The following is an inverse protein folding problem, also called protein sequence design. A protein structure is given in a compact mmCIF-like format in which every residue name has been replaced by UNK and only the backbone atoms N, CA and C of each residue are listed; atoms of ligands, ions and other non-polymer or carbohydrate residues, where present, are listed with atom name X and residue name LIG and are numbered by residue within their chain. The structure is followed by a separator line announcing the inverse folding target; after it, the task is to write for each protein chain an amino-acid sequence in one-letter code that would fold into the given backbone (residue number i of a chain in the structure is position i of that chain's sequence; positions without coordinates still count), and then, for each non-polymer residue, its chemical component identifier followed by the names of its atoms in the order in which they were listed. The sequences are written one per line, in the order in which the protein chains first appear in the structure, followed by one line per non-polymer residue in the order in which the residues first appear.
data_IF_290290205768
#
_entry.id   IF_290290205768
#
_cell.length_a   1.000
_cell.length_b   1.000
_cell.length_c   1.000
_cell.angle_alpha   90.00
_cell.angle_beta   90.00
_cell.angle_gamma   90.00
#
_symmetry.space_group_name_H-M   'P 1'
#
loop_
_entity.id
_entity.type
_entity.pdbx_description
1 polymer ?
#
# COMPACT_ATOMS: atom_id res chain seq x y z
N UNK A 1 4.86 24.59 10.17
CA UNK A 1 4.01 23.50 10.97
C UNK A 1 3.96 22.05 10.37
N UNK A 2 4.13 22.09 9.35
CA UNK A 2 4.01 20.89 8.43
C UNK A 2 4.96 19.95 8.57
N UNK A 3 5.85 20.17 9.07
CA UNK A 3 7.12 18.79 9.74
C UNK A 3 6.48 18.24 11.16
N UNK A 4 5.72 18.78 11.94
CA UNK A 4 5.09 18.29 12.55
C UNK A 4 4.11 17.40 12.55
N UNK A 5 3.41 17.00 11.44
CA UNK A 5 2.47 16.39 11.03
C UNK A 5 2.58 14.48 10.74
N UNK A 6 4.12 14.59 10.62
CA UNK A 6 4.71 13.65 10.03
C UNK A 6 6.13 12.88 10.88
N UNK A 7 6.01 13.74 11.91
CA UNK A 7 7.17 13.19 12.92
C UNK A 7 7.46 11.77 13.45
N UNK A 8 8.29 11.29 13.14
CA UNK A 8 8.51 9.93 12.97
C UNK A 8 7.86 8.53 12.29
N UNK A 9 7.41 9.23 11.01
CA UNK A 9 6.80 8.61 9.93
C UNK A 9 8.22 7.53 9.31
N UNK A 10 7.84 6.30 8.53
CA UNK A 10 9.12 5.83 8.35
C UNK A 10 8.68 4.84 7.43
N UNK A 11 9.75 5.21 6.05
CA UNK A 11 9.45 4.54 4.63
C UNK A 11 10.66 3.49 4.27
N UNK A 12 10.74 2.75 3.22
CA UNK A 12 10.93 1.82 3.09
C UNK A 12 11.40 1.85 1.47
N UNK A 13 12.76 1.78 1.45
CA UNK A 13 13.38 2.29 -0.32
C UNK A 13 12.94 1.24 -1.60
N UNK A 14 12.47 1.28 -1.83
CA UNK A 14 12.38 0.49 -3.13
C UNK A 14 13.35 0.68 -4.42
N UNK A 15 14.07 -0.58 -4.26
CA UNK A 15 15.12 0.16 -5.59
C UNK A 15 14.33 -0.23 -6.85
N UNK A 16 14.65 0.19 -7.71
CA UNK A 16 14.16 -0.12 -9.08
C UNK A 16 15.79 -0.14 -9.68
N UNK A 17 16.05 -1.27 -10.81
CA UNK A 17 17.12 -1.26 -11.99
C UNK A 17 17.17 -2.70 -12.56
N UNK A 18 17.85 -2.53 -13.84
CA UNK A 18 18.16 -3.87 -14.81
C UNK A 18 19.33 -3.22 -15.70
N UNK A 19 19.72 -4.53 -15.71
CA UNK A 19 20.77 -4.60 -16.68
C UNK A 19 22.06 -3.87 -15.67
N UNK A 20 22.98 -3.14 -16.23
CA UNK A 20 23.56 -2.40 -15.29
C UNK A 20 24.22 -1.96 -13.80
N UNK A 21 22.38 -1.04 -14.17
CA UNK A 21 21.48 -0.35 -12.71
C UNK A 21 20.95 -1.70 -12.41
N UNK A 22 21.08 -2.95 -12.11
CA UNK A 22 20.56 -4.09 -11.27
C UNK A 22 21.09 -4.38 -9.92
N UNK A 23 19.81 -4.65 -8.91
CA UNK A 23 20.50 -4.35 -7.84
C UNK A 23 21.48 -5.20 -7.23
N UNK A 24 22.49 -5.10 -6.45
CA UNK A 24 23.40 -6.03 -5.74
C UNK A 24 22.75 -6.26 -4.35
N UNK A 25 22.57 -7.09 -4.09
CA UNK A 25 22.07 -8.35 -2.98
C UNK A 25 23.72 -8.53 -1.57
N UNK A 26 23.35 -8.51 -0.94
CA UNK A 26 24.57 -8.70 -0.14
C UNK A 26 25.25 -9.95 0.25
N UNK A 27 24.97 -10.73 -0.69
CA UNK A 27 25.89 -11.81 -0.91
C UNK A 27 26.48 -11.75 -2.59
N UNK A 28 26.80 -10.28 -3.19
CA UNK A 28 27.17 -10.32 -4.31
C UNK A 28 26.40 -10.84 -5.42
N UNK A 29 25.09 -11.48 -5.71
CA UNK A 29 24.23 -11.60 -6.23
C UNK A 29 23.39 -10.36 -6.80
N UNK A 30 23.55 -9.85 -8.45
CA UNK A 30 22.88 -8.87 -8.74
C UNK A 30 21.56 -9.72 -9.49
N UNK A 31 19.97 -9.12 -9.21
CA UNK A 31 18.76 -9.00 -9.82
C UNK A 31 17.93 -7.94 -10.28
N UNK A 32 17.45 -8.14 -11.32
CA UNK A 32 16.61 -7.15 -11.80
C UNK A 32 14.94 -7.06 -11.52
N UNK A 33 15.00 -5.72 -10.95
CA UNK A 33 13.57 -4.93 -10.29
C UNK A 33 13.69 -3.54 -11.28
N UNK A 34 12.29 -4.40 -12.37
CA UNK A 34 12.24 -3.48 -13.43
C UNK A 34 10.75 -2.58 -12.80
N UNK A 35 10.77 -1.58 -12.86
CA UNK A 35 9.45 -0.72 -12.59
C UNK A 35 7.87 -1.21 -13.21
N UNK A 36 7.17 -1.77 -12.42
CA UNK A 36 6.24 -2.46 -13.88
C UNK A 36 5.17 -2.57 -12.79
N UNK A 37 3.74 -3.47 -13.44
CA UNK A 37 3.13 -3.56 -12.94
C UNK A 37 2.66 -5.24 -13.10
N UNK A 38 2.15 -5.99 -12.27
CA UNK A 38 2.87 -7.55 -12.39
C UNK A 38 1.75 -8.29 -11.80
N UNK A 39 1.50 -9.45 -12.35
CA UNK A 39 0.45 -10.31 -12.38
C UNK A 39 1.71 -11.76 -11.25
N UNK A 40 0.80 -12.18 -10.75
CA UNK A 40 1.72 -13.86 -10.46
C UNK A 40 0.91 -14.77 -9.99
N UNK A 41 1.64 -15.83 -10.49
CA UNK A 41 0.07 -17.17 -10.46
C UNK A 41 1.60 -17.98 -9.50
N UNK A 42 0.80 -19.42 -8.96
CA UNK A 42 1.13 -19.97 -8.15
C UNK A 42 0.97 -21.13 -9.23
N UNK A 43 2.70 -21.45 -9.49
CA UNK A 43 2.74 -23.15 -10.07
C UNK A 43 2.55 -24.15 -9.16
N UNK A 44 2.15 -25.32 -9.45
CA UNK A 44 2.00 -26.68 -9.35
C UNK A 44 3.01 -26.90 -8.41
N UNK A 45 3.85 -26.82 -8.72
CA UNK A 45 5.54 -27.21 -7.53
C UNK A 45 5.70 -26.33 -6.49
N UNK A 46 4.59 -25.04 -6.49
CA UNK A 46 4.66 -24.15 -5.31
C UNK A 46 5.19 -23.04 -5.55
N UNK A 47 6.25 -22.43 -6.73
CA UNK A 47 7.06 -21.37 -7.05
C UNK A 47 6.08 -20.49 -7.43
N UNK A 48 6.12 -19.28 -7.84
CA UNK A 48 5.60 -17.95 -8.54
C UNK A 48 6.11 -17.65 -9.73
N UNK A 49 5.43 -17.65 -11.02
CA UNK A 49 5.75 -17.09 -12.25
C UNK A 49 5.15 -15.53 -11.93
N UNK A 50 5.95 -15.14 -12.50
CA UNK A 50 5.87 -13.29 -12.11
C UNK A 50 5.89 -12.98 -13.45
N UNK A 51 4.92 -11.96 -14.26
CA UNK A 51 4.28 -11.83 -15.45
C UNK A 51 3.66 -10.24 -15.28
N UNK A 52 4.06 -9.73 -16.79
CA UNK A 52 3.68 -8.44 -16.98
C UNK A 52 2.05 -8.12 -16.30
N UNK A 53 1.41 -7.16 -16.03
CA UNK A 53 -0.14 -7.29 -15.89
C UNK A 53 -0.95 -6.93 -16.76
N UNK A 54 -1.47 -8.20 -17.56
CA UNK A 54 -2.41 -7.81 -18.69
C UNK A 54 -4.03 -7.65 -18.26
N UNK A 55 -4.61 -7.56 -17.33
CA UNK A 55 -5.93 -7.72 -16.86
C UNK A 55 -6.45 -6.06 -17.20
N UNK A 56 -7.84 -5.53 -16.61
CA UNK A 56 -8.34 -4.88 -16.84
C UNK A 56 -8.30 -3.67 -16.09
N UNK A 57 -7.55 -3.45 -14.95
CA UNK A 57 -7.61 -2.60 -13.87
C UNK A 57 -6.58 -1.57 -14.64
N UNK A 58 -6.39 -0.49 -14.09
CA UNK A 58 -5.60 0.84 -14.90
C UNK A 58 -4.69 1.34 -13.86
N UNK A 59 -3.84 2.20 -14.28
CA UNK A 59 -3.81 3.86 -13.50
C UNK A 59 -4.40 5.15 -14.50
N UNK A 60 -5.29 4.66 -15.24
CA UNK A 60 -5.67 5.82 -16.09
C UNK A 60 -6.31 7.12 -15.56
N UNK A 61 -5.84 8.32 -15.48
CA UNK A 61 -5.90 9.56 -15.17
C UNK A 61 -7.10 10.18 -15.86
N UNK A 62 -7.54 8.86 -16.91
CA UNK A 62 -8.71 9.92 -17.69
C UNK A 62 -9.93 8.48 -17.68
N UNK A 63 -9.60 7.71 -17.02
CA UNK A 63 -11.03 6.44 -17.33
C UNK A 63 -12.00 6.73 -16.11
N UNK A 64 -13.20 6.99 -17.19
CA UNK A 64 -14.74 6.94 -16.80
C UNK A 64 -14.79 7.10 -15.61
N UNK A 65 -14.28 8.07 -15.09
CA UNK A 65 -14.91 8.31 -12.90
C UNK A 65 -15.43 9.25 -13.06
N UNK A 66 -17.09 9.17 -12.29
CA UNK A 66 -17.57 10.01 -12.36
C UNK A 66 -17.08 11.28 -11.41
N UNK A 67 -17.99 12.32 -11.50
CA UNK A 67 -17.06 13.84 -10.94
C UNK A 67 -16.88 13.30 -9.39
N UNK A 68 -17.02 12.36 -8.50
CA UNK A 68 -16.64 12.31 -7.15
C UNK A 68 -14.90 11.63 -7.06
N UNK A 69 -14.19 11.26 -8.03
CA UNK A 69 -13.03 10.53 -7.99
C UNK A 69 -12.19 11.64 -8.15
N UNK A 70 -12.08 12.24 -8.98
CA UNK A 70 -11.21 13.37 -9.38
C UNK A 70 -9.96 13.55 -8.30
N UNK A 71 -10.06 13.01 -7.26
CA UNK A 71 -8.52 12.77 -6.29
C UNK A 71 -8.15 11.36 -6.05
N UNK A 72 -9.04 10.52 -6.61
CA UNK A 72 -8.37 9.20 -6.33
C UNK A 72 -7.65 8.82 -7.38
N UNK A 73 -7.54 9.78 -8.24
CA UNK A 73 -6.29 8.58 -9.18
C UNK A 73 -4.85 9.39 -8.97
N UNK A 74 -3.60 8.50 -9.46
CA UNK A 74 -2.31 9.14 -8.91
C UNK A 74 -1.78 10.36 -9.57
N UNK A 75 -1.68 11.71 -8.63
CA UNK A 75 -1.47 12.62 -8.78
C UNK A 75 -0.65 13.12 -9.98
N UNK A 76 0.73 12.06 -10.41
CA UNK A 76 1.34 12.31 -11.94
C UNK A 76 1.67 10.71 -11.66
N UNK A 77 1.32 10.11 -12.79
CA UNK A 77 1.95 9.00 -12.64
C UNK A 77 3.14 8.42 -13.52
N UNK A 78 3.07 9.51 -14.88
CA UNK A 78 3.99 9.72 -15.61
C UNK A 78 5.40 10.23 -14.74
N UNK A 79 5.00 11.26 -14.05
CA UNK A 79 6.30 11.65 -13.15
C UNK A 79 6.57 10.93 -12.09
N UNK A 80 5.97 9.94 -11.44
CA UNK A 80 6.44 9.14 -10.84
C UNK A 80 7.24 7.45 -11.66
N UNK A 81 6.61 7.32 -12.50
CA UNK A 81 7.18 6.37 -13.17
C UNK A 81 8.53 7.56 -13.69
N UNK A 82 9.17 8.30 -14.31
CA UNK A 82 10.35 8.99 -14.37
C UNK A 82 10.93 9.54 -13.46
N UNK A 83 10.85 9.37 -12.15
CA UNK A 83 11.55 10.01 -10.84
C UNK A 83 12.00 8.29 -10.39
N UNK A 84 11.38 7.62 -10.39
CA UNK A 84 11.49 6.24 -9.71
C UNK A 84 12.32 5.21 -10.91
N UNK A 85 12.40 5.38 -11.48
CA UNK A 85 13.39 4.79 -12.97
C UNK A 85 14.55 5.94 -12.86
N UNK A 86 14.88 7.22 -12.71
CA UNK A 86 15.83 8.18 -12.95
C UNK A 86 16.73 7.87 -11.50
N UNK A 87 16.10 7.90 -10.12
CA UNK A 87 16.43 7.88 -9.08
C UNK A 87 16.88 6.29 -8.04
N UNK A 88 16.25 5.70 -9.54
CA UNK A 88 16.57 3.92 -9.06
C UNK A 88 15.63 3.43 -7.70
N UNK A 89 14.43 3.95 -8.15
CA UNK A 89 13.78 3.82 -6.65
C UNK A 89 12.79 4.97 -6.24
N UNK A 90 12.12 4.59 -5.18
CA UNK A 90 11.56 5.45 -4.43
C UNK A 90 10.65 5.19 -3.30
N UNK A 91 9.83 5.65 -1.94
CA UNK A 91 9.99 5.04 -1.53
C UNK A 91 8.41 4.87 -0.92
N UNK A 92 7.85 4.10 0.29
CA UNK A 92 6.60 3.55 0.44
C UNK A 92 6.43 3.61 2.02
N UNK A 93 5.34 3.51 2.38
CA UNK A 93 5.43 3.70 4.15
C UNK A 93 5.31 2.34 4.48
N UNK A 94 6.93 2.18 5.43
CA UNK A 94 7.10 0.99 5.99
C UNK A 94 5.73 -0.09 6.90
N UNK A 95 4.60 0.79 7.30
CA UNK A 95 3.54 0.01 7.90
C UNK A 95 2.68 1.24 6.64
N UNK A 96 1.43 0.28 7.50
CA UNK A 96 -0.22 1.31 6.63
C UNK A 96 -0.18 2.49 7.38
N UNK A 97 -0.96 3.38 7.02
CA UNK A 97 -1.33 4.76 7.48
C UNK A 97 -1.78 4.59 9.06
N UNK A 98 -0.93 5.21 10.27
CA UNK A 98 -1.78 5.23 11.22
C UNK A 98 -2.18 6.24 11.59
N UNK A 99 -2.99 6.75 13.18
CA UNK A 99 -3.26 7.91 13.41
C UNK A 99 -2.74 7.95 14.82
N UNK A 100 -1.80 9.29 14.67
CA UNK A 100 -0.92 10.02 15.69
C UNK A 100 -1.93 10.83 17.06
N UNK A 101 -1.49 10.07 18.51
CA UNK A 101 -3.03 11.02 19.31
C UNK A 101 -4.12 10.35 18.89
N UNK A 102 -4.11 9.07 18.96
CA UNK A 102 -5.52 8.69 18.32
C UNK A 102 -6.56 8.69 19.79
N UNK A 103 -7.42 9.22 19.99
CA UNK A 103 -8.14 9.28 21.38
C UNK A 103 -9.47 8.08 20.71
N UNK A 104 -9.74 7.49 21.60
CA UNK A 104 -10.74 6.21 21.95
C UNK A 104 -12.52 7.14 21.26
N UNK A 105 -12.58 8.27 21.84
CA UNK A 105 -13.57 9.00 21.79
C UNK A 105 -14.18 9.23 19.99
N UNK A 106 -13.39 9.06 19.09
CA UNK A 106 -13.25 9.18 17.73
C UNK A 106 -14.16 7.60 17.69
N UNK A 107 -15.05 7.79 17.44
CA UNK A 107 -15.69 6.27 17.14
C UNK A 107 -15.48 5.70 15.42
N UNK A 108 -14.82 4.66 15.52
CA UNK A 108 -14.41 3.89 13.92
C UNK A 108 -15.70 3.06 13.91
N UNK A 109 -16.81 3.09 14.16
CA UNK A 109 -17.36 1.98 13.95
C UNK A 109 -18.54 2.35 12.99
N UNK A 110 -18.30 3.13 12.08
CA UNK A 110 -19.34 3.49 10.89
C UNK A 110 -18.81 3.39 9.60
N UNK A 111 -19.40 2.97 8.88
CA UNK A 111 -18.96 2.45 7.52
C UNK A 111 -19.38 3.85 6.33
N UNK A 112 -19.02 5.25 6.44
CA UNK A 112 -19.03 5.98 5.99
C UNK A 112 -18.29 7.54 6.59
N UNK A 113 -17.44 6.89 7.23
CA UNK A 113 -17.17 8.29 8.27
C UNK A 113 -15.72 9.05 7.94
N UNK A 114 -15.81 9.98 6.68
CA UNK A 114 -14.93 11.14 6.54
C UNK A 114 -15.10 12.19 7.93
N UNK A 115 -16.42 12.10 8.44
CA UNK A 115 -16.97 12.77 9.35
C UNK A 115 -16.18 11.93 10.88
N UNK A 116 -15.82 10.86 11.01
CA UNK A 116 -15.15 10.16 12.25
C UNK A 116 -13.49 10.87 12.23
N UNK A 117 -13.40 10.94 11.48
CA UNK A 117 -11.69 12.32 11.34
C UNK A 117 -11.72 13.07 11.61
N UNK A 118 -12.88 13.85 11.69
CA UNK A 118 -12.76 15.38 12.28
C UNK A 118 -11.71 15.57 13.28
N UNK A 119 -10.77 16.60 12.53
CA UNK A 119 -9.78 17.17 13.71
C UNK A 119 -8.68 16.35 13.48
N UNK A 120 -8.42 15.48 12.54
CA UNK A 120 -6.89 14.74 12.32
C UNK A 120 -6.92 15.11 11.02
N UNK A 121 -7.74 15.71 10.18
CA UNK A 121 -7.25 16.42 8.77
C UNK A 121 -7.21 17.84 8.49
N UNK A 122 -6.69 18.03 7.14
CA UNK A 122 -6.52 19.34 7.10
C UNK A 122 -5.36 20.21 7.86
N UNK A 123 -5.22 21.13 8.53
CA UNK A 123 -3.93 21.96 9.09
C UNK A 123 -3.81 20.74 10.39
N UNK A 124 -4.38 20.08 10.41
CA UNK A 124 -4.44 18.84 11.41
C UNK A 124 -4.31 17.73 11.26
N UNK A 125 -3.67 17.51 10.35
CA UNK A 125 -3.55 15.74 9.95
C UNK A 125 -2.56 14.98 10.71
N UNK A 126 -3.32 13.82 11.15
CA UNK A 126 -2.45 12.89 12.24
C UNK A 126 -1.73 11.57 11.57
N UNK A 127 -1.65 11.92 10.67
CA UNK A 127 -1.18 10.51 9.22
C UNK A 127 0.06 10.43 9.97
N UNK A 128 0.13 9.34 9.56
CA UNK A 128 1.63 8.83 10.38
C UNK A 128 2.31 7.12 9.86
N UNK A 129 3.29 7.23 9.36
CA UNK A 129 3.68 5.75 8.76
C UNK A 129 4.86 5.17 10.29
N UNK A 130 4.15 4.69 11.37
CA UNK A 130 4.73 4.42 12.61
C UNK A 130 4.12 3.11 12.83
N UNK A 131 4.96 2.23 13.41
CA UNK A 131 4.60 1.32 14.57
C UNK A 131 3.64 1.28 15.71
N UNK A 132 3.38 0.84 16.27
CA UNK A 132 1.98 0.39 16.98
C UNK A 132 0.88 1.91 17.61
N UNK A 133 0.29 2.44 16.24
CA UNK A 133 -0.56 3.59 15.89
C UNK A 133 -1.74 2.58 15.05
N UNK A 134 -2.99 3.27 16.16
CA UNK A 134 -4.27 2.72 15.74
C UNK A 134 -4.64 3.26 14.03
N UNK A 135 -4.58 1.49 13.17
CA UNK A 135 -4.75 2.23 11.78
C UNK A 135 -5.64 2.69 11.74
N UNK A 136 -5.17 3.58 10.47
CA UNK A 136 -6.35 5.00 9.98
C UNK A 136 -7.15 3.95 8.96
N UNK A 137 -8.59 3.02 9.42
CA UNK A 137 -9.63 2.33 8.34
C UNK A 137 -10.95 3.61 8.29
N UNK A 138 -11.49 2.99 8.29
CA UNK A 138 -13.17 3.58 7.50
C UNK A 138 -12.86 4.80 6.94
N UNK A 139 -11.91 4.59 5.61
CA UNK A 139 -11.76 5.80 5.10
C UNK A 139 -11.90 5.37 3.62
N UNK A 140 -12.65 6.68 2.66
CA UNK A 140 -12.74 6.07 1.53
C UNK A 140 -11.44 6.13 0.31
N UNK A 141 -11.22 5.38 -0.72
CA UNK A 141 -10.08 5.63 -1.46
C UNK A 141 -9.55 7.27 -2.27
N UNK A 142 -10.85 8.04 -2.38
CA UNK A 142 -11.09 9.83 -2.14
C UNK A 142 -9.90 10.28 -1.22
N UNK A 143 -10.50 9.51 0.44
CA UNK A 143 -9.72 10.36 1.27
C UNK A 143 -8.50 10.35 1.57
N UNK A 144 -8.65 8.47 1.42
CA UNK A 144 -7.16 8.01 1.42
C UNK A 144 -5.75 8.78 0.85
N UNK A 145 -6.27 9.30 -0.49
CA UNK A 145 -5.82 9.95 -1.54
C UNK A 145 -5.78 11.46 -1.25
N UNK A 146 -6.28 12.10 -0.86
CA UNK A 146 -6.39 13.63 -0.22
C UNK A 146 -5.00 13.44 1.01
N UNK A 147 -4.80 12.68 1.72
CA UNK A 147 -4.33 12.32 3.02
C UNK A 147 -3.22 12.22 2.76
N UNK A 148 -2.59 11.41 1.82
CA UNK A 148 -1.58 10.37 1.33
C UNK A 148 -0.62 12.31 0.49
N UNK A 149 -1.32 12.80 -0.37
CA UNK A 149 -0.76 14.19 -1.00
C UNK A 149 -0.28 15.03 -0.41
N UNK A 150 -0.99 15.24 1.51
CA UNK A 150 -1.08 16.18 1.97
C UNK A 150 0.01 15.92 2.45
N UNK A 151 0.58 14.89 2.74
CA UNK A 151 1.25 14.32 3.97
C UNK A 151 2.73 15.27 4.16
N UNK A 152 2.91 15.48 2.84
CA UNK A 152 4.42 16.22 2.69
C UNK A 152 3.52 17.30 2.02
N UNK A 153 3.84 18.39 2.29
CA UNK A 153 3.80 20.04 1.37
C UNK A 153 4.62 20.39 0.73
N UNK A 154 4.28 21.12 -0.42
CA UNK A 154 5.07 22.09 -1.41
C UNK A 154 6.23 22.07 -1.68
N UNK A 155 6.60 22.50 -0.37
CA UNK A 155 8.16 22.86 0.15
C UNK A 155 9.32 21.39 0.29
N UNK A 156 8.66 20.63 0.59
CA UNK A 156 9.18 19.26 0.73
C UNK A 156 9.90 18.75 -0.90
N UNK A 157 11.35 18.08 -0.92
CA UNK A 157 11.90 18.06 -1.76
C UNK A 157 11.21 16.41 -2.24
N UNK A 158 10.26 15.94 -1.87
CA UNK A 158 9.32 14.88 -2.36
C UNK A 158 8.24 15.12 -2.64
N UNK A 159 7.44 14.35 -3.58
CA UNK A 159 5.99 14.34 -3.91
C UNK A 159 5.76 13.19 -2.99
N UNK A 160 4.36 13.31 -2.10
CA UNK A 160 3.60 12.37 -1.41
C UNK A 160 2.45 12.38 -2.05
N UNK A 161 1.98 10.84 -2.34
CA UNK A 161 1.17 10.93 -3.12
C UNK A 161 0.52 9.48 -2.37
N UNK A 162 -0.74 8.74 -2.81
CA UNK A 162 -1.59 6.95 -2.33
C UNK A 162 -0.65 6.29 -3.15
N UNK A 163 -0.50 4.99 -2.56
CA UNK A 163 0.29 4.19 -4.04
C UNK A 163 -0.23 3.52 -4.54
N UNK A 164 0.52 3.40 -5.77
CA UNK A 164 -0.03 2.87 -7.04
C UNK A 164 0.27 2.02 -6.93
N UNK A 165 -0.09 1.09 -8.70
CA UNK A 165 -0.29 -0.16 -8.49
C UNK A 165 1.16 -0.35 -9.45
N UNK A 166 2.54 0.05 -9.61
CA UNK A 166 3.54 0.15 -10.33
C UNK A 166 4.07 0.10 -8.71
N UNK A 167 4.28 0.97 -8.00
CA UNK A 167 4.94 0.90 -6.43
C UNK A 167 4.59 -0.55 -6.10
N UNK A 168 3.32 -0.96 -5.71
CA UNK A 168 2.95 -2.04 -5.32
C UNK A 168 3.24 -3.28 -5.64
N UNK A 169 3.05 -3.07 -6.99
CA UNK A 169 3.63 -4.26 -7.80
C UNK A 169 5.10 -4.97 -7.51
N UNK A 170 6.00 -3.48 -7.97
CA UNK A 170 7.29 -3.82 -7.91
C UNK A 170 7.84 -3.51 -7.05
N UNK A 171 7.05 -3.15 -5.16
CA UNK A 171 7.34 -3.84 -3.74
C UNK A 171 7.20 -5.33 -3.49
N UNK A 172 6.58 -6.05 -4.36
CA UNK A 172 6.50 -7.53 -3.80
C UNK A 172 7.65 -7.82 -4.78
N UNK A 173 7.70 -7.91 -5.92
CA UNK A 173 8.83 -8.21 -6.82
C UNK A 173 10.15 -7.77 -5.75
N UNK A 174 10.67 -6.83 -4.93
CA UNK A 174 11.52 -6.77 -4.50
C UNK A 174 12.03 -7.59 -3.26
N UNK A 175 10.78 -7.46 -2.82
CA UNK A 175 10.55 -8.93 -1.71
C UNK A 175 10.97 -9.95 -2.05
N UNK A 176 10.41 -10.50 -3.47
CA UNK A 176 10.34 -11.64 -3.60
C UNK A 176 11.93 -12.30 -4.39
N UNK A 177 12.82 -11.25 -4.97
CA UNK A 177 14.05 -11.31 -5.33
C UNK A 177 15.07 -11.42 -3.89
N UNK A 178 14.82 -10.10 -2.98
CA UNK A 178 15.67 -9.58 -1.90
C UNK A 178 15.19 -10.11 -0.67
N UNK A 179 14.18 -10.60 -0.62
CA UNK A 179 13.43 -11.10 0.78
C UNK A 179 14.70 -12.58 1.75
N UNK A 180 14.79 -12.64 2.71
CA UNK A 180 15.92 -13.82 3.18
C UNK A 180 14.56 -14.24 4.56
N UNK A 181 13.79 -13.44 4.76
CA UNK A 181 12.70 -14.31 5.41
C UNK A 181 12.10 -15.11 5.01
N UNK A 182 11.37 -16.50 5.21
CA UNK A 182 10.84 -17.36 5.13
C UNK A 182 9.84 -16.67 4.54
N UNK A 183 9.22 -17.37 3.19
CA UNK A 183 7.97 -17.21 2.62
C UNK A 183 8.23 -16.20 1.76
N UNK A 184 9.35 -15.25 1.78
CA UNK A 184 9.91 -14.19 0.57
C UNK A 184 9.32 -14.19 -0.72
N UNK A 185 10.12 -15.15 -1.15
CA UNK A 185 10.22 -16.21 -2.95
C UNK A 185 8.35 -16.33 -3.06
N UNK A 186 7.40 -16.96 -2.25
CA UNK A 186 6.15 -17.10 -2.81
C UNK A 186 5.27 -16.12 -2.08
N UNK A 187 5.59 -14.84 -1.00
CA UNK A 187 5.01 -14.27 -0.22
C UNK A 187 3.61 -13.36 -1.26
N UNK A 188 3.91 -13.31 -2.36
CA UNK A 188 2.88 -12.68 -3.22
C UNK A 188 1.26 -13.78 -3.39
N UNK A 189 2.08 -15.03 -3.44
CA UNK A 189 0.61 -16.38 -3.67
C UNK A 189 0.56 -17.17 -2.38
N UNK A 190 1.02 -16.92 -1.24
CA UNK A 190 0.96 -17.48 -0.25
C UNK A 190 -0.49 -17.76 0.59
N UNK A 191 -0.94 -18.93 0.30
CA UNK A 191 -2.50 -19.08 0.61
C UNK A 191 -2.41 -19.05 2.45
N UNK A 192 -2.76 -18.83 3.27
CA UNK A 192 -3.26 -18.34 4.78
C UNK A 192 -2.15 -17.29 5.42
N UNK A 193 -1.70 -16.48 4.29
CA UNK A 193 -1.22 -14.85 4.93
C UNK A 193 -1.91 -14.00 6.00
N UNK A 194 -3.54 -14.18 5.97
CA UNK A 194 -4.49 -13.33 6.39
C UNK A 194 -3.74 -13.70 8.02
N UNK A 195 -4.22 -12.40 8.93
CA UNK A 195 -4.12 -12.65 10.24
C UNK A 195 -4.76 -13.13 11.25
N UNK A 196 -4.02 -13.61 12.14
CA UNK A 196 -4.96 -14.19 13.23
C UNK A 196 -5.89 -13.82 13.73
N UNK A 197 -6.35 -12.39 13.64
CA UNK A 197 -7.06 -11.83 14.57
C UNK A 197 -8.21 -11.55 13.91
N UNK A 198 -9.08 -12.38 14.71
CA UNK A 198 -10.97 -12.41 14.60
C UNK A 198 -11.39 -11.06 14.94
N UNK A 199 -10.80 -10.62 15.49
CA UNK A 199 -11.37 -9.34 16.40
C UNK A 199 -11.52 -7.83 15.51
N UNK A 200 -10.83 -7.87 14.30
CA UNK A 200 -10.93 -6.41 13.56
C UNK A 200 -9.28 -6.67 13.19
N UNK A 201 -8.79 -5.29 12.74
CA UNK A 201 -7.48 -4.57 12.00
C UNK A 201 -6.61 -4.60 13.45
N UNK A 202 -5.17 -4.98 13.84
CA UNK A 202 -4.48 -4.81 14.96
C UNK A 202 -3.67 -3.67 14.91
N UNK A 203 -3.10 -3.22 15.57
CA UNK A 203 -2.27 -1.35 14.88
C UNK A 203 -1.22 -1.91 14.52
N UNK A 204 -0.89 -0.57 13.47
CA UNK A 204 0.47 -0.94 12.43
C UNK A 204 1.65 -1.75 13.33
N UNK A 205 2.09 -2.46 12.28
CA UNK A 205 3.18 -3.53 12.04
C UNK A 205 3.12 -4.51 13.63
N UNK A 206 1.70 -4.77 14.35
CA UNK A 206 1.83 -5.63 15.04
C UNK A 206 0.44 -7.26 14.30
N UNK A 207 0.16 -6.74 13.22
CA UNK A 207 -0.23 -8.13 12.92
C UNK A 207 0.51 -9.29 12.52
N UNK A 208 -0.15 -10.33 13.13
CA UNK A 208 0.14 -12.07 13.34
C UNK A 208 -0.29 -12.97 11.64
N UNK A 209 0.50 -13.00 11.02
CA UNK A 209 -0.01 -14.24 10.30
C UNK A 209 -0.21 -14.93 10.58
N UNK A 210 -1.63 -15.44 10.32
CA UNK A 210 -1.71 -16.73 10.49
C UNK A 210 -0.77 -18.22 10.11
N UNK A 211 -0.32 -18.09 8.83
CA UNK A 211 0.23 -19.53 8.17
C UNK A 211 2.06 -19.52 9.20
N UNK A 212 2.45 -18.65 9.44
CA UNK A 212 3.69 -18.61 9.97
C UNK A 212 3.71 -17.61 11.24
N UNK A 213 2.65 -17.53 12.65
CA UNK A 213 2.35 -16.92 13.82
C UNK A 213 3.71 -15.98 13.97
N UNK A 214 3.96 -15.38 12.98
CA UNK A 214 4.95 -14.18 12.94
C UNK A 214 3.92 -12.98 12.31
N UNK A 215 4.81 -11.88 13.04
CA UNK A 215 4.52 -10.85 12.72
C UNK A 215 4.36 -10.42 10.89
N UNK A 216 3.75 -10.25 10.05
CA UNK A 216 3.62 -9.54 8.61
C UNK A 216 4.36 -8.80 8.36
N UNK A 217 5.85 -8.81 7.90
CA UNK A 217 6.93 -8.72 7.72
C UNK A 217 7.98 -8.70 6.82
N UNK A 218 8.05 -7.98 5.55
CA UNK A 218 8.97 -8.92 4.77
C UNK A 218 10.06 -7.39 3.36
N UNK A 219 11.15 -7.43 4.09
CA UNK A 219 11.85 -6.16 3.67
C UNK A 219 12.08 -4.83 4.48
N UNK A 220 11.34 -5.13 5.73
CA UNK A 220 10.97 -3.95 6.77
C UNK A 220 9.81 -3.79 6.24
N UNK A 221 8.54 -3.64 5.08
CA UNK A 221 7.47 -3.90 4.73
C UNK A 221 6.76 -4.52 5.58
N UNK A 222 5.83 -3.80 6.12
CA UNK A 222 4.62 -4.36 7.18
C UNK A 222 3.61 -4.56 6.75
N UNK A 223 2.60 -5.70 7.42
CA UNK A 223 1.06 -5.36 6.82
C UNK A 223 0.48 -5.46 5.29
N UNK A 224 1.37 -5.48 4.41
CA UNK A 224 0.83 -5.68 2.97
C UNK A 224 0.11 -7.60 2.70
N UNK A 225 0.60 -8.18 3.25
CA UNK A 225 -0.57 -9.12 3.03
C UNK A 225 -1.81 -9.90 3.93
N UNK A 226 -1.53 -8.94 5.16
CA UNK A 226 -2.79 -8.60 5.68
C UNK A 226 -3.01 -7.35 7.31
N UNK A 227 -3.67 -7.32 8.39
CA UNK A 227 -4.22 -6.45 8.53
C UNK A 227 -5.20 -5.90 8.45
N UNK A 228 -5.06 -4.60 7.08
CA UNK A 228 -5.74 -3.79 6.28
C UNK A 228 -5.71 -4.49 4.52
N UNK A 229 -6.57 -4.47 4.08
CA UNK A 229 -6.28 -4.04 2.39
C UNK A 229 -6.21 -2.54 2.13
N UNK A 230 -4.61 -2.29 1.68
CA UNK A 230 -4.81 -1.06 0.91
C UNK A 230 -5.54 -0.39 -0.28
N UNK A 231 -5.66 1.12 0.06
CA UNK A 231 -6.51 1.65 -1.50
C UNK A 231 -5.25 1.95 -2.21
N UNK A 232 -5.36 1.80 -3.20
CA UNK A 232 -4.10 2.24 -4.41
C UNK A 232 -4.75 3.27 -5.18
N UNK A 233 -3.84 4.21 -6.23
CA UNK A 233 -4.74 4.81 -6.91
C UNK A 233 -5.15 4.40 -8.06
N UNK A 234 -5.02 2.60 -8.19
CA UNK A 234 -5.51 2.03 -9.54
C UNK A 234 -7.04 1.73 -9.24
N UNK A 235 -7.09 1.83 -10.47
CA UNK A 235 -9.30 1.56 -10.64
C UNK A 235 -9.14 0.74 -11.80
N UNK A 236 -11.09 0.24 -12.13
CA UNK A 236 -11.40 -0.02 -12.78
C UNK A 236 -12.60 -0.08 -13.66
N UNK A 237 -12.94 -0.46 -14.87
CA UNK A 237 -14.08 -0.44 -15.91
C UNK A 237 -15.63 -0.65 -15.05
N UNK A 238 -15.62 -1.06 -13.80
CA UNK A 238 -16.78 -1.58 -13.26
C UNK A 238 -17.22 -0.26 -12.44
N UNK A 239 -18.06 0.55 -13.23
CA UNK A 239 -19.01 1.58 -12.69
C UNK A 239 -19.20 1.63 -11.01
N UNK A 240 -19.26 0.32 -10.64
CA UNK A 240 -20.04 0.25 -9.57
C UNK A 240 -18.85 -0.26 -8.25
N UNK A 241 -17.95 -0.77 -8.80
CA UNK A 241 -16.41 -0.84 -7.85
C UNK A 241 -15.34 -0.61 -8.16
N UNK A 242 -15.18 0.92 -8.95
CA UNK A 242 -14.23 1.95 -9.92
C UNK A 242 -12.91 1.65 -8.77
N UNK A 243 -12.73 1.23 -7.09
CA UNK A 243 -11.88 1.87 -6.70
C UNK A 243 -10.98 0.34 -6.23
N UNK A 244 -9.94 0.61 -6.45
CA UNK A 244 -9.18 -0.75 -6.24
C UNK A 244 -8.39 -0.65 -5.26
N UNK A 245 -8.57 -1.78 -4.41
CA UNK A 245 -7.54 -2.04 -3.06
C UNK A 245 -6.56 -3.31 -3.25
N UNK A 246 -6.19 -3.55 -2.89
CA UNK A 246 -4.56 -4.59 -2.61
C UNK A 246 -4.09 -5.24 -1.16
N UNK A 247 -3.83 -6.51 -1.63
CA UNK A 247 -3.68 -7.07 -0.17
C UNK A 247 -4.66 -7.92 0.40
N UNK A 248 -4.39 -8.66 1.69
CA UNK A 248 -5.62 -9.13 2.27
C UNK A 248 -5.60 -8.46 3.64
N UNK A 249 -6.45 -9.31 4.54
CA UNK A 249 -7.25 -8.33 5.50
C UNK A 249 -7.56 -9.77 6.60
N UNK A 250 -7.56 -8.79 8.04
CA UNK A 250 -7.70 -9.44 9.30
C UNK A 250 -9.06 -10.61 9.22
N UNK A 251 -10.06 -10.23 8.30
CA UNK A 251 -11.18 -11.05 8.17
C UNK A 251 -11.05 -12.12 7.54
N UNK A 252 -10.40 -12.40 6.40
CA UNK A 252 -10.25 -13.61 5.29
C UNK A 252 -8.62 -14.22 5.45
N UNK A 253 -9.29 -15.66 5.71
CA UNK A 253 -7.91 -16.55 5.59
C UNK A 253 -6.97 -16.87 3.93
N UNK A 254 -7.80 -16.23 3.48
CA UNK A 254 -7.23 -16.93 1.95
C UNK A 254 -7.12 -15.90 0.63
N UNK A 255 -6.61 -14.71 2.27
CA UNK A 255 -5.81 -13.60 1.06
C UNK A 255 -3.98 -13.63 1.24
N UNK A 256 -3.73 -12.92 0.03
CA UNK A 256 -2.58 -12.75 0.02
C UNK A 256 -2.14 -10.99 -0.59
N UNK A 257 -0.66 -11.15 -0.60
CA UNK A 257 -0.46 -9.40 -0.86
C UNK A 257 -0.71 -9.08 -2.55
N UNK A 258 -0.74 -9.84 -3.56
CA UNK A 258 -0.91 -9.83 -4.45
C UNK A 258 -2.39 -9.72 -5.22
N UNK A 259 -3.56 -9.47 -4.11
CA UNK A 259 -4.85 -9.72 -4.10
C UNK A 259 -5.07 -7.93 -5.06
N UNK A 260 -5.81 -8.12 -5.84
CA UNK A 260 -6.33 -6.41 -6.44
C UNK A 260 -7.85 -7.09 -6.63
N UNK A 261 -8.51 -6.20 -5.93
CA UNK A 261 -9.99 -6.03 -6.36
C UNK A 261 -10.54 -4.72 -5.85
N UNK A 262 -11.84 -4.26 -6.78
CA UNK A 262 -12.96 -3.19 -6.25
C UNK A 262 -13.81 -3.44 -6.00
N UNK A 263 -13.93 -2.02 -5.11
CA UNK A 263 -14.96 -1.30 -4.45
C UNK A 263 -15.49 -0.17 -5.04
N UNK A 264 -16.95 0.20 -4.13
CA UNK A 264 -17.81 1.51 -4.55
C UNK A 264 -16.44 2.47 -4.04
N UNK A 265 -16.98 3.64 -4.59
CA UNK A 265 -16.51 4.87 -4.39
C UNK A 265 -16.67 5.40 -2.65
N UNK A 266 -17.74 5.04 -2.05
CA UNK A 266 -18.53 5.27 -0.57
C UNK A 266 -17.90 4.10 0.26
N UNK A 267 -17.08 2.88 -0.15
CA UNK A 267 -16.56 2.35 0.52
C UNK A 267 -15.68 2.35 1.94
N UNK A 268 -15.72 2.72 2.92
CA UNK A 268 -15.01 2.67 3.78
C UNK A 268 -15.05 1.69 5.46
N UNK A 269 -14.53 0.65 5.21
CA UNK A 269 -14.76 -0.46 6.34
C UNK A 269 -13.96 -0.54 6.96
N UNK A 270 -13.58 -1.26 8.45
CA UNK A 270 -12.89 -1.46 9.45
C UNK A 270 -11.42 -2.16 9.04
N UNK A 271 -11.61 -2.74 7.79
CA UNK A 271 -10.96 -3.64 7.03
C UNK A 271 -9.88 -3.13 5.83
N UNK A 272 -10.07 -1.72 5.40
CA UNK A 272 -9.65 -0.86 4.57
C UNK A 272 -8.93 0.15 5.05
N UNK A 273 -7.88 0.50 4.62
CA UNK A 273 -6.50 0.97 5.27
C UNK A 273 -5.72 2.15 4.02
N UNK A 274 -4.92 2.50 4.07
CA UNK A 274 -3.89 2.79 2.87
C UNK A 274 -2.67 2.92 3.10
N UNK A 275 -1.67 3.03 2.34
CA UNK A 275 -0.42 3.11 2.39
C UNK A 275 0.13 4.41 1.52
N UNK A 276 0.81 5.57 2.40
CA UNK A 276 1.27 6.47 1.25
C UNK A 276 2.92 6.11 0.75
N UNK A 277 3.36 6.88 -0.80
CA UNK A 277 4.24 6.57 -1.79
C UNK A 277 4.66 7.98 -1.65
N UNK A 278 6.44 7.93 -1.43
CA UNK A 278 7.23 9.06 -1.87
C UNK A 278 8.18 8.85 -2.96
N UNK A 279 8.02 9.81 -4.10
CA UNK A 279 9.40 10.32 -4.66
C UNK A 279 9.70 11.47 -5.28
N UNK A 280 11.04 11.27 -5.90
CA UNK A 280 11.82 12.95 -6.13
C UNK A 280 11.57 13.46 -6.96
#
# INVERSE_FOLDING_TARGET
ATYTKTIGSQFVWIPVGTGENAIKKANNETVDIALGRYEFTKNSDGTITTSEYSGSYTEDTTANHNSDYKNAIAKDIEKFKTSANSNHGYYIGRYEAGVVDYNSSVSTSNSNNETNWTGYTGDNIKLVCKKEQQVWNYVTQNKASELSRDMYGSEAKVTSDLINSYAWDTAIVFIQKCGTESNSSTYSKTDGLSSTGTNGPQTTGTNILKVTSKVDKQCNIFDMAGNCRDWTTETCSNSDNPCVYRGGSCYYSNRYTSIRSGYSTSNASSNLSFRPLLYL
#
